data_IF_260709139182
#
_entry.id   IF_260709139182
#
_cell.length_a   1.000
_cell.length_b   1.000
_cell.length_c   1.000
_cell.angle_alpha   90.00
_cell.angle_beta   90.00
_cell.angle_gamma   90.00
#
_symmetry.space_group_name_H-M   'P 1'
#
loop_
_entity.id
_entity.type
_entity.pdbx_description
1 polymer ?
#
# COMPACT_ATOMS: atom_id res chain seq x y z
N UNK A 1 23.63 -10.13 74.53
CA UNK A 1 24.47 -11.03 73.50
C UNK A 1 24.15 -12.65 73.35
N UNK A 2 23.53 -12.07 71.88
CA UNK A 2 23.26 -13.50 71.19
C UNK A 2 23.35 -13.47 69.96
N UNK A 3 24.17 -13.52 69.18
CA UNK A 3 24.87 -13.57 67.84
C UNK A 3 23.96 -15.00 67.09
N UNK A 4 23.78 -15.13 65.91
CA UNK A 4 24.55 -14.03 64.92
C UNK A 4 23.63 -15.00 63.69
N UNK A 5 22.72 -14.06 62.76
CA UNK A 5 22.31 -14.70 61.33
C UNK A 5 23.34 -13.89 60.24
N UNK A 6 22.95 -14.75 59.28
CA UNK A 6 23.88 -14.20 57.76
C UNK A 6 24.57 -15.48 57.51
N UNK A 7 24.39 -16.33 56.59
CA UNK A 7 25.57 -16.60 55.40
C UNK A 7 24.76 -17.87 54.82
N UNK A 8 23.47 -17.92 54.50
CA UNK A 8 22.83 -18.90 53.62
C UNK A 8 21.90 -18.81 52.21
N UNK A 9 22.48 -17.53 51.51
CA UNK A 9 21.39 -17.04 50.86
C UNK A 9 22.38 -16.79 49.80
N UNK A 10 23.98 -16.93 49.71
CA UNK A 10 25.24 -16.77 48.08
C UNK A 10 25.24 -18.31 47.54
N UNK A 11 24.89 -18.94 47.78
CA UNK A 11 25.37 -20.27 47.28
C UNK A 11 24.68 -20.97 46.42
N UNK A 12 23.65 -20.49 45.63
CA UNK A 12 22.73 -20.91 44.43
C UNK A 12 22.52 -20.33 43.48
N UNK A 13 23.81 -18.94 43.29
CA UNK A 13 23.95 -18.75 41.98
C UNK A 13 25.08 -18.31 41.01
N UNK A 14 25.61 -19.80 41.08
CA UNK A 14 27.21 -20.20 40.94
C UNK A 14 27.00 -21.22 39.30
N UNK A 15 25.81 -21.96 39.61
CA UNK A 15 25.69 -23.34 38.70
C UNK A 15 24.77 -23.59 37.79
N UNK A 16 24.75 -21.70 36.96
CA UNK A 16 23.77 -21.89 35.39
C UNK A 16 24.84 -21.01 35.03
N UNK A 17 26.27 -20.81 34.60
CA UNK A 17 26.76 -19.97 33.94
C UNK A 17 28.08 -20.65 32.74
N UNK A 18 27.69 -22.02 32.53
CA UNK A 18 28.67 -22.84 31.75
C UNK A 18 27.68 -24.01 31.18
N UNK A 19 27.24 -23.49 29.77
CA UNK A 19 26.85 -24.08 28.73
C UNK A 19 26.19 -22.94 28.00
N UNK A 20 26.66 -22.06 26.83
CA UNK A 20 26.59 -21.14 26.02
C UNK A 20 27.35 -20.27 25.30
N UNK A 21 28.31 -20.63 25.46
CA UNK A 21 29.45 -20.23 24.53
C UNK A 21 30.47 -21.23 23.64
N UNK A 22 30.11 -21.36 23.03
CA UNK A 22 30.19 -21.87 20.95
C UNK A 22 29.21 -21.06 19.81
N UNK A 23 29.99 -20.51 18.71
CA UNK A 23 29.02 -19.84 17.69
C UNK A 23 28.28 -18.78 18.02
N UNK A 24 28.24 -17.47 17.58
CA UNK A 24 29.38 -17.51 16.22
C UNK A 24 29.75 -15.78 15.94
N UNK A 25 30.67 -14.97 16.46
CA UNK A 25 31.23 -13.94 15.92
C UNK A 25 31.30 -13.33 14.22
N UNK A 26 29.99 -13.53 13.78
CA UNK A 26 30.71 -12.59 12.25
C UNK A 26 30.73 -11.33 12.43
N UNK A 27 32.44 -10.37 12.18
CA UNK A 27 32.53 -9.30 12.22
C UNK A 27 32.33 -9.07 10.74
N UNK A 28 31.66 -8.13 10.53
CA UNK A 28 31.43 -7.61 8.85
C UNK A 28 32.82 -5.96 9.59
N UNK A 29 33.76 -6.42 8.66
CA UNK A 29 35.13 -5.56 8.42
C UNK A 29 34.57 -4.95 7.47
N UNK A 30 35.23 -3.73 7.09
CA UNK A 30 35.03 -2.83 5.76
C UNK A 30 36.44 -3.18 5.33
N UNK A 31 36.14 -3.77 4.15
CA UNK A 31 37.28 -4.39 2.97
C UNK A 31 36.70 -3.25 1.89
N UNK A 32 38.46 -2.51 1.48
CA UNK A 32 38.54 -1.71 0.88
C UNK A 32 38.88 -2.67 -0.89
N UNK A 33 37.99 -1.98 -1.74
CA UNK A 33 37.96 -2.43 -3.49
C UNK A 33 38.63 -1.87 -3.79
N UNK A 34 39.93 -1.95 -4.55
CA UNK A 34 40.91 -1.71 -5.33
C UNK A 34 39.85 -0.92 -6.65
N UNK A 35 39.92 0.32 -7.11
CA UNK A 35 40.24 1.03 -8.35
C UNK A 35 41.03 -0.17 -9.43
N UNK A 36 40.36 -0.92 -9.89
CA UNK A 36 41.15 -0.77 -11.86
C UNK A 36 40.03 0.16 -12.83
N UNK A 37 41.03 0.99 -13.07
CA UNK A 37 41.11 1.92 -14.09
C UNK A 37 41.04 0.54 -15.63
N UNK A 38 39.70 0.62 -16.28
CA UNK A 38 40.14 0.32 -17.96
C UNK A 38 39.76 1.92 -18.45
N UNK A 39 40.43 2.04 -19.28
CA UNK A 39 41.04 2.77 -20.37
C UNK A 39 40.19 2.35 -21.51
N UNK A 40 39.55 3.48 -22.61
CA UNK A 40 38.96 3.24 -24.02
C UNK A 40 37.60 2.45 -24.55
N UNK A 41 36.38 4.04 -24.81
CA UNK A 41 37.05 4.18 -25.70
C UNK A 41 35.32 4.87 -25.88
N UNK A 42 35.35 5.87 -26.68
CA UNK A 42 34.18 7.34 -26.77
C UNK A 42 33.09 6.44 -28.05
N UNK A 43 31.74 6.06 -27.29
CA UNK A 43 30.75 5.82 -28.23
C UNK A 43 29.88 7.31 -27.60
N UNK A 44 29.65 7.96 -28.69
CA UNK A 44 29.23 7.90 -30.25
C UNK A 44 27.73 8.20 -30.61
N UNK A 45 27.14 9.07 -30.78
CA UNK A 45 25.76 9.06 -30.74
C UNK A 45 24.60 8.25 -31.19
N UNK A 46 24.47 7.72 -30.15
CA UNK A 46 22.85 7.51 -30.18
C UNK A 46 21.81 7.69 -29.20
N UNK A 47 20.68 8.42 -29.30
CA UNK A 47 19.33 7.95 -28.96
C UNK A 47 18.39 7.34 -28.87
N UNK A 48 18.72 6.35 -28.12
CA UNK A 48 18.10 5.08 -27.58
C UNK A 48 17.02 5.15 -27.64
N UNK A 49 15.85 5.54 -27.93
CA UNK A 49 14.54 5.40 -27.99
C UNK A 49 14.17 4.34 -26.39
N UNK A 50 13.60 5.35 -25.77
CA UNK A 50 12.36 4.54 -24.52
C UNK A 50 11.88 3.23 -25.08
N UNK A 51 11.74 2.15 -24.70
CA UNK A 51 10.71 1.17 -24.67
C UNK A 51 9.20 1.84 -25.08
N UNK A 52 8.97 2.42 -26.50
CA UNK A 52 7.44 2.21 -26.61
C UNK A 52 7.17 0.56 -26.89
N UNK A 53 6.34 0.49 -25.11
CA UNK A 53 5.89 -0.54 -25.27
C UNK A 53 4.53 -0.02 -25.04
N UNK A 54 3.51 -1.22 -25.70
CA UNK A 54 1.65 -0.59 -25.74
C UNK A 54 1.20 0.50 -26.66
N UNK A 55 1.11 -0.05 -28.02
CA UNK A 55 0.30 0.97 -28.84
C UNK A 55 0.20 2.19 -28.99
N UNK A 56 0.43 2.93 -29.90
CA UNK A 56 0.25 4.68 -30.75
C UNK A 56 -1.38 4.53 -30.55
N UNK A 57 -1.77 5.17 -29.58
CA UNK A 57 -2.77 6.29 -29.65
C UNK A 57 -2.84 7.05 -31.01
N UNK A 58 -3.90 6.58 -32.20
CA UNK A 58 -3.85 7.81 -33.09
C UNK A 58 -4.34 9.11 -32.62
N UNK A 59 -3.33 10.13 -32.60
CA UNK A 59 -3.40 11.72 -31.87
C UNK A 59 -4.31 12.22 -32.49
N UNK A 60 -4.54 12.03 -34.03
CA UNK A 60 -5.37 12.55 -34.74
C UNK A 60 -7.28 12.36 -34.29
N UNK A 61 -7.11 10.93 -34.12
CA UNK A 61 -8.45 10.09 -33.54
C UNK A 61 -8.90 11.12 -32.07
N UNK A 62 -10.30 11.51 -31.65
CA UNK A 62 -10.19 11.55 -30.19
C UNK A 62 -10.25 10.72 -29.47
N UNK A 63 -9.72 10.68 -28.05
CA UNK A 63 -8.96 9.96 -27.41
C UNK A 63 -10.76 9.06 -26.49
N UNK A 64 -11.87 9.98 -26.92
CA UNK A 64 -13.19 9.57 -26.06
C UNK A 64 -13.66 8.40 -27.11
N UNK A 65 -13.17 8.43 -28.34
CA UNK A 65 -13.68 7.12 -29.10
C UNK A 65 -12.65 5.95 -29.20
N UNK A 66 -11.49 6.39 -28.79
CA UNK A 66 -10.54 5.43 -28.58
C UNK A 66 -10.19 4.62 -27.73
N UNK A 67 -10.81 5.42 -26.08
CA UNK A 67 -10.95 5.06 -24.63
C UNK A 67 -12.45 3.79 -24.82
N UNK A 68 -12.00 2.71 -23.61
CA UNK A 68 -13.26 2.54 -23.09
C UNK A 68 -13.97 3.53 -22.37
N UNK A 69 -15.06 3.65 -21.95
CA UNK A 69 -16.18 4.39 -21.40
C UNK A 69 -15.81 4.65 -19.68
N UNK A 70 -16.08 5.81 -19.30
CA UNK A 70 -15.67 5.86 -17.92
C UNK A 70 -16.07 5.05 -17.17
N UNK A 71 -17.55 4.70 -17.36
CA UNK A 71 -17.98 3.59 -15.94
C UNK A 71 -17.16 2.13 -16.46
N UNK A 72 -16.62 1.79 -17.39
CA UNK A 72 -16.18 0.53 -17.65
C UNK A 72 -14.41 0.55 -16.80
N UNK A 73 -13.55 1.79 -16.73
CA UNK A 73 -12.65 2.27 -16.52
C UNK A 73 -12.90 2.68 -15.45
N UNK A 74 -13.92 3.02 -15.03
CA UNK A 74 -14.24 3.19 -12.96
C UNK A 74 -14.55 1.67 -12.28
N UNK A 75 -15.02 0.81 -13.40
CA UNK A 75 -14.91 -0.60 -12.62
C UNK A 75 -13.47 -0.84 -12.20
N UNK A 76 -13.14 -1.22 -13.71
CA UNK A 76 -11.75 -1.37 -13.45
C UNK A 76 -10.76 -0.83 -12.19
N UNK A 77 -10.88 0.39 -12.08
CA UNK A 77 -9.88 1.19 -10.49
C UNK A 77 -10.40 0.61 -9.56
N UNK A 78 -11.75 0.26 -9.52
CA UNK A 78 -12.21 -0.03 -8.40
C UNK A 78 -12.06 -1.78 -8.28
N UNK A 79 -11.33 -2.21 -8.83
CA UNK A 79 -10.79 -3.56 -9.11
C UNK A 79 -9.59 -3.83 -8.37
N UNK A 80 -9.03 -2.43 -9.49
CA UNK A 80 -7.33 -2.80 -8.99
C UNK A 80 -6.81 -1.41 -7.74
N UNK A 81 -7.84 -0.83 -8.09
CA UNK A 81 -7.46 0.04 -6.87
C UNK A 81 -7.00 -0.15 -5.16
N UNK A 82 -5.46 0.22 -4.60
CA UNK A 82 -5.04 0.18 -3.52
C UNK A 82 -5.52 0.65 -2.55
N UNK A 83 -6.30 1.67 -2.22
CA UNK A 83 -6.77 2.52 -1.70
C UNK A 83 -8.10 1.53 -0.92
N UNK A 84 -9.09 1.76 -2.63
CA UNK A 84 -10.34 0.78 -1.84
C UNK A 84 -10.06 -0.45 -1.31
N UNK A 85 -9.16 -1.19 -1.44
CA UNK A 85 -8.57 -2.50 -1.31
C UNK A 85 -8.24 -2.10 0.23
N UNK A 86 -7.59 -1.10 0.39
CA UNK A 86 -7.04 -0.88 2.35
C UNK A 86 -7.87 -0.98 2.58
N UNK A 87 -9.28 0.38 2.16
CA UNK A 87 -10.48 0.68 3.04
C UNK A 87 -11.41 -0.84 3.42
N UNK A 88 -11.38 -1.56 2.24
CA UNK A 88 -12.34 -2.80 2.33
C UNK A 88 -11.58 -3.76 3.26
N UNK A 89 -10.00 -3.76 3.55
CA UNK A 89 -9.86 -5.28 4.38
C UNK A 89 -9.59 -4.34 5.64
N UNK A 90 -9.59 -3.33 5.90
CA UNK A 90 -9.82 -2.03 7.40
C UNK A 90 -11.35 -2.69 7.63
N UNK A 91 -12.17 -2.36 7.13
CA UNK A 91 -13.73 -3.01 7.33
C UNK A 91 -13.96 -3.99 7.75
N UNK A 92 -13.63 -5.57 6.70
CA UNK A 92 -13.25 -6.79 7.25
C UNK A 92 -12.73 -6.86 8.64
N UNK A 93 -11.56 -6.72 9.08
CA UNK A 93 -10.94 -6.55 10.26
C UNK A 93 -11.97 -6.00 11.25
N UNK A 94 -12.90 -5.19 11.17
CA UNK A 94 -13.88 -4.58 12.28
C UNK A 94 -15.11 -5.19 12.31
N UNK A 95 -15.24 -5.78 11.10
CA UNK A 95 -16.16 -6.86 11.27
C UNK A 95 -16.02 -7.73 11.85
N UNK A 96 -14.73 -8.12 11.74
CA UNK A 96 -14.21 -9.82 12.77
C UNK A 96 -14.24 -9.22 14.00
N UNK A 97 -13.47 -7.87 14.16
CA UNK A 97 -13.74 -7.52 15.58
C UNK A 97 -14.87 -7.47 16.34
N UNK A 98 -16.24 -6.57 15.46
CA UNK A 98 -17.15 -7.30 15.78
C UNK A 98 -18.07 -8.79 16.06
N UNK A 99 -17.79 -9.23 15.56
CA UNK A 99 -18.19 -10.79 15.37
C UNK A 99 -17.45 -11.67 16.88
N UNK A 100 -16.43 -10.95 16.99
CA UNK A 100 -15.40 -11.47 18.31
C UNK A 100 -15.88 -11.00 19.57
N UNK A 101 -16.96 -9.39 19.23
CA UNK A 101 -17.58 -8.97 20.45
C UNK A 101 -18.69 -9.49 20.78
N UNK A 102 -19.17 -10.27 20.04
CA UNK A 102 -20.65 -10.87 20.55
C UNK A 102 -20.22 -12.53 20.53
N UNK A 103 -18.65 -12.96 20.58
CA UNK A 103 -18.99 -14.26 20.61
C UNK A 103 -18.33 -14.00 21.93
N UNK A 104 -17.20 -13.19 22.98
CA UNK A 104 -16.81 -13.08 23.76
C UNK A 104 -17.89 -13.19 24.65
N UNK A 105 -19.53 -12.50 24.83
CA UNK A 105 -20.58 -13.12 25.53
C UNK A 105 -20.86 -14.72 25.69
N UNK A 106 -20.03 -15.69 25.11
CA UNK A 106 -20.26 -16.62 24.92
C UNK A 106 -18.94 -17.39 25.72
N UNK A 107 -17.91 -16.72 26.07
CA UNK A 107 -16.72 -17.18 26.96
C UNK A 107 -17.09 -17.29 28.27
N UNK A 108 -18.10 -16.66 28.42
CA UNK A 108 -18.02 -16.90 30.16
C UNK A 108 -18.86 -18.38 30.07
N UNK A 109 -19.08 -19.07 29.19
CA UNK A 109 -19.32 -20.69 29.38
C UNK A 109 -18.11 -21.72 29.33
N UNK A 110 -17.23 -22.08 30.05
CA UNK A 110 -16.30 -22.75 30.14
C UNK A 110 -16.63 -24.13 30.76
N UNK A 111 -16.44 -25.07 29.94
CA UNK A 111 -16.48 -26.48 29.94
C UNK A 111 -15.26 -27.27 30.44
N UNK A 112 -15.38 -27.79 31.51
CA UNK A 112 -14.22 -28.36 32.16
C UNK A 112 -14.12 -29.83 32.60
N UNK A 113 -12.73 -30.23 32.30
CA UNK A 113 -12.74 -31.87 32.87
C UNK A 113 -11.16 -31.78 33.33
N UNK A 114 -11.44 -32.13 34.65
CA UNK A 114 -10.33 -32.36 35.11
C UNK A 114 -9.76 -33.93 35.76
N UNK A 115 -8.92 -33.99 35.44
CA UNK A 115 -8.29 -35.29 35.94
C UNK A 115 -7.42 -35.10 37.00
N UNK A 116 -7.54 -35.54 38.74
CA UNK A 116 -6.02 -35.38 39.60
C UNK A 116 -6.12 -36.55 39.65
N UNK A 117 -4.58 -36.95 39.65
CA UNK A 117 -4.12 -37.99 40.35
C UNK A 117 -3.27 -37.59 41.29
N UNK A 118 -3.22 -38.01 42.79
CA UNK A 118 -1.96 -37.42 43.64
C UNK A 118 -2.51 -38.10 45.39
N UNK A 119 -1.46 -38.33 46.10
CA UNK A 119 -2.11 -38.55 47.25
C UNK A 119 -2.06 -37.44 48.07
N UNK A 120 -3.25 -37.29 48.36
CA UNK A 120 -3.73 -36.17 49.27
C UNK A 120 -3.76 -36.29 50.75
N UNK A 121 -2.68 -36.76 51.24
CA UNK A 121 -2.69 -36.67 52.83
C UNK A 121 -4.02 -34.99 53.53
N UNK A 122 -4.74 -35.68 53.60
CA UNK A 122 -5.52 -34.52 54.45
C UNK A 122 -4.56 -34.45 55.61
N UNK A 123 -4.60 -33.47 56.05
CA UNK A 123 -3.76 -33.21 57.41
C UNK A 123 -5.13 -32.95 58.14
N UNK A 124 -6.12 -34.04 58.53
CA UNK A 124 -6.81 -33.95 59.80
C UNK A 124 -5.92 -33.51 61.07
N UNK A 125 -6.36 -32.42 61.50
CA UNK A 125 -6.03 -31.99 63.00
C UNK A 125 -7.17 -32.17 63.63
N UNK A 126 -7.49 -33.76 64.17
CA UNK A 126 -8.83 -33.87 64.27
C UNK A 126 -8.12 -35.47 65.10
N UNK A 127 -8.00 -35.64 66.02
CA UNK A 127 -7.80 -36.36 67.70
C UNK A 127 -8.01 -37.95 67.11
N UNK A 128 -7.94 -38.13 66.41
CA UNK A 128 -7.52 -39.91 65.93
C UNK A 128 -7.24 -40.24 64.84
N UNK A 129 -6.44 -40.86 64.44
CA UNK A 129 -5.03 -41.70 63.75
C UNK A 129 -5.26 -42.84 63.41
N UNK A 130 -6.21 -43.85 63.03
CA UNK A 130 -6.40 -44.68 62.70
C UNK A 130 -7.38 -45.24 61.55
N UNK A 131 -7.33 -44.26 60.79
CA UNK A 131 -8.01 -44.21 59.36
C UNK A 131 -6.76 -43.43 58.16
N UNK A 132 -5.67 -43.41 58.36
CA UNK A 132 -4.88 -42.91 57.26
C UNK A 132 -4.31 -43.89 56.18
N UNK A 133 -5.15 -44.49 55.81
CA UNK A 133 -4.41 -45.79 55.47
C UNK A 133 -5.14 -45.38 53.65
N UNK A 134 -5.95 -44.91 53.33
CA UNK A 134 -6.87 -44.83 51.73
C UNK A 134 -7.35 -43.05 51.72
N UNK A 135 -6.73 -42.46 51.47
CA UNK A 135 -7.21 -41.27 50.57
C UNK A 135 -5.92 -41.17 49.19
N UNK A 136 -6.23 -42.50 48.60
CA UNK A 136 -5.90 -42.40 47.18
C UNK A 136 -7.27 -41.65 46.16
N UNK A 137 -7.28 -40.52 46.12
CA UNK A 137 -8.04 -39.46 45.57
C UNK A 137 -8.05 -39.10 44.06
N UNK A 138 -7.78 -40.66 43.44
CA UNK A 138 -8.42 -40.44 42.11
C UNK A 138 -9.67 -39.82 41.83
N UNK A 139 -9.72 -38.44 41.20
CA UNK A 139 -11.28 -38.07 41.01
C UNK A 139 -11.36 -37.42 39.28
N UNK A 140 -12.26 -38.02 38.96
CA UNK A 140 -12.71 -37.02 37.33
C UNK A 140 -13.45 -36.30 38.02
N UNK A 141 -13.21 -34.73 37.69
CA UNK A 141 -14.35 -33.38 37.90
C UNK A 141 -14.36 -32.77 36.66
N UNK A 142 -15.55 -33.40 35.85
CA UNK A 142 -16.62 -32.77 34.75
C UNK A 142 -17.40 -31.66 35.59
N UNK A 143 -17.08 -30.82 34.89
CA UNK A 143 -18.22 -29.21 34.72
C UNK A 143 -18.65 -28.48 34.27
N UNK A 144 -19.12 -27.39 33.91
CA UNK A 144 -19.53 -26.64 33.55
C UNK A 144 -19.12 -25.34 34.73
N UNK A 145 -18.09 -24.13 34.15
CA UNK A 145 -18.00 -23.18 34.56
C UNK A 145 -19.10 -21.79 34.13
N UNK A 146 -19.71 -21.39 34.82
CA UNK A 146 -20.34 -20.10 34.65
C UNK A 146 -19.78 -18.63 34.79
N UNK A 147 -18.94 -18.22 34.21
CA UNK A 147 -18.61 -16.88 35.09
C UNK A 147 -19.45 -15.46 34.77
N UNK A 148 -20.17 -15.03 35.70
CA UNK A 148 -20.92 -13.86 35.18
C UNK A 148 -20.12 -12.45 36.11
N UNK A 149 -19.26 -11.87 35.37
CA UNK A 149 -18.78 -10.92 36.28
C UNK A 149 -19.99 -9.52 36.09
N UNK A 150 -20.34 -9.14 37.03
CA UNK A 150 -20.94 -7.40 36.65
C UNK A 150 -20.08 -6.15 35.42
N UNK A 151 -19.35 -6.45 35.49
CA UNK A 151 -18.95 -5.79 34.25
C UNK A 151 -19.60 -6.33 33.03
N UNK A 152 -19.57 -7.95 32.59
CA UNK A 152 -20.39 -8.39 31.52
C UNK A 152 -20.89 -7.95 31.06
N UNK A 153 -22.28 -7.32 31.78
CA UNK A 153 -23.60 -7.50 32.43
C UNK A 153 -23.71 -5.70 31.76
N UNK A 154 -23.19 -4.44 32.00
CA UNK A 154 -23.39 -3.19 31.80
C UNK A 154 -22.03 -3.06 30.68
N UNK A 155 -20.77 -3.19 30.43
CA UNK A 155 -19.78 -3.44 29.51
C UNK A 155 -19.59 -3.40 28.81
N UNK A 156 -20.53 -4.92 28.45
CA UNK A 156 -20.31 -5.70 27.02
C UNK A 156 -21.01 -5.00 25.93
N UNK A 157 -22.57 -4.57 26.11
CA UNK A 157 -23.79 -4.29 25.32
C UNK A 157 -22.35 -2.51 24.49
N UNK A 158 -22.06 -1.87 25.36
CA UNK A 158 -21.18 -0.65 25.05
C UNK A 158 -20.06 -1.41 23.91
N UNK A 159 -19.31 -2.20 24.72
CA UNK A 159 -18.17 -2.73 23.42
C UNK A 159 -19.04 -3.06 22.36
N UNK A 160 -20.06 -3.79 22.12
CA UNK A 160 -20.81 -4.46 21.26
C UNK A 160 -21.64 -3.55 20.06
N UNK A 161 -21.84 -2.05 20.89
CA UNK A 161 -22.14 -0.81 19.82
C UNK A 161 -21.36 -0.16 19.42
N UNK A 162 -20.26 -0.46 20.54
CA UNK A 162 -18.77 0.44 19.67
C UNK A 162 -18.26 -0.15 18.80
N UNK A 163 -17.88 -1.17 19.15
CA UNK A 163 -17.42 -2.44 17.98
C UNK A 163 -18.29 -2.14 16.20
N UNK A 164 -19.74 -2.44 16.34
CA UNK A 164 -20.89 -2.06 15.30
C UNK A 164 -20.56 -0.35 14.84
N UNK A 165 -20.68 0.51 15.70
CA UNK A 165 -20.42 2.07 15.03
C UNK A 165 -18.47 2.26 14.34
N UNK A 166 -17.93 1.87 15.39
CA UNK A 166 -16.55 1.40 14.45
C UNK A 166 -16.79 0.32 13.08
N UNK A 167 -17.49 -0.68 13.05
CA UNK A 167 -17.69 -0.67 11.36
C UNK A 167 -18.08 -0.34 10.61
N UNK A 168 -19.53 0.31 11.20
CA UNK A 168 -20.42 1.48 9.96
C UNK A 168 -19.15 2.42 9.89
N UNK A 169 -19.21 3.12 10.49
CA UNK A 169 -18.03 4.10 10.22
C UNK A 169 -16.37 4.19 9.08
N UNK A 170 -16.09 2.64 9.05
CA UNK A 170 -15.14 2.01 8.10
C UNK A 170 -15.57 1.59 6.71
N UNK A 171 -16.99 1.37 6.70
CA UNK A 171 -17.79 1.28 5.07
C UNK A 171 -18.02 2.30 5.10
N UNK A 172 -18.42 3.42 5.97
CA UNK A 172 -18.62 5.09 5.11
C UNK A 172 -17.51 5.34 4.61
N UNK A 173 -16.09 5.37 5.50
CA UNK A 173 -14.45 5.36 5.03
C UNK A 173 -14.18 5.18 3.72
N UNK A 174 -14.45 3.27 3.27
CA UNK A 174 -14.38 3.04 1.80
C UNK A 174 -15.49 3.49 1.14
N UNK A 175 -16.56 3.64 1.29
CA UNK A 175 -17.71 4.52 0.55
C UNK A 175 -16.65 6.17 0.01
N UNK A 176 -16.43 6.65 1.30
CA UNK A 176 -15.38 8.37 0.50
C UNK A 176 -14.43 8.08 0.15
N UNK A 177 -13.88 6.44 -0.07
CA UNK A 177 -12.44 6.10 -0.73
C UNK A 177 -13.15 5.70 -2.22
N UNK A 178 -13.72 5.73 -2.50
CA UNK A 178 -14.38 5.34 -3.70
C UNK A 178 -14.65 6.62 -4.78
N UNK A 179 -15.78 7.28 -3.72
CA UNK A 179 -15.82 8.64 -3.93
C UNK A 179 -14.51 9.42 -4.76
N UNK A 180 -13.79 9.43 -4.10
CA UNK A 180 -13.16 10.22 -4.29
C UNK A 180 -11.76 9.47 -5.20
N UNK A 181 -12.17 8.66 -5.62
CA UNK A 181 -11.48 7.27 -6.62
C UNK A 181 -12.32 7.95 -7.99
N UNK A 182 -13.75 8.18 -7.68
CA UNK A 182 -14.12 8.64 -8.82
C UNK A 182 -13.84 9.83 -9.52
N UNK A 183 -13.90 10.83 -8.79
CA UNK A 183 -13.56 12.27 -8.79
C UNK A 183 -12.31 12.33 -9.74
N UNK A 184 -10.96 11.41 -8.62
CA UNK A 184 -9.37 12.01 -9.12
C UNK A 184 -9.50 11.36 -11.23
N UNK A 185 -10.20 10.09 -11.05
CA UNK A 185 -10.55 9.29 -12.12
C UNK A 185 -11.29 10.52 -13.30
N UNK A 186 -11.73 11.14 -13.05
CA UNK A 186 -12.79 11.89 -14.01
C UNK A 186 -11.62 13.15 -13.61
N UNK A 187 -11.24 13.68 -13.03
CA UNK A 187 -10.54 14.72 -13.66
C UNK A 187 -9.28 14.41 -14.36
N UNK A 188 -8.19 13.36 -14.07
CA UNK A 188 -7.41 12.73 -15.58
C UNK A 188 -8.03 12.42 -16.60
N UNK A 189 -9.24 11.41 -16.58
CA UNK A 189 -9.95 11.85 -18.51
C UNK A 189 -10.13 13.48 -18.60
N UNK A 190 -11.07 14.24 -17.57
CA UNK A 190 -10.92 15.67 -18.59
C UNK A 190 -9.62 15.72 -18.72
N UNK A 191 -8.58 15.88 -17.86
CA UNK A 191 -7.08 16.81 -18.20
C UNK A 191 -6.69 15.84 -19.60
N UNK A 192 -6.84 14.53 -19.48
CA UNK A 192 -6.30 13.77 -21.20
C UNK A 192 -7.10 14.24 -22.01
N UNK A 193 -8.29 14.84 -21.88
CA UNK A 193 -8.87 15.07 -23.21
C UNK A 193 -7.99 16.57 -23.59
N UNK A 194 -8.06 17.18 -22.69
CA UNK A 194 -8.12 18.15 -22.81
C UNK A 194 -6.22 18.61 -23.38
N UNK A 195 -5.84 18.15 -22.48
CA UNK A 195 -4.38 18.13 -23.14
C UNK A 195 -4.40 17.39 -24.73
N UNK A 196 -5.22 16.49 -25.26
CA UNK A 196 -5.37 15.95 -26.61
C UNK A 196 -5.34 17.32 -27.04
N UNK A 197 -6.66 18.11 -26.79
CA UNK A 197 -7.19 18.99 -27.74
C UNK A 197 -6.00 20.07 -27.51
N UNK A 198 -5.07 20.78 -26.91
CA UNK A 198 -4.67 21.36 -26.99
C UNK A 198 -3.45 21.10 -27.93
N UNK A 199 -2.78 19.61 -27.54
CA UNK A 199 -1.83 19.05 -28.19
C UNK A 199 -2.17 19.33 -30.11
N UNK A 200 -3.25 19.09 -30.44
CA UNK A 200 -3.67 19.52 -31.84
C UNK A 200 -3.95 20.95 -32.25
N UNK A 201 -4.12 21.79 -31.34
CA UNK A 201 -3.98 23.15 -31.82
C UNK A 201 -2.83 23.39 -31.87
N UNK A 202 -1.37 23.18 -30.74
CA UNK A 202 -0.62 23.44 -31.18
C UNK A 202 0.36 22.44 -32.54
N UNK A 203 -0.12 21.69 -33.41
CA UNK A 203 0.16 20.63 -34.22
C UNK A 203 -0.29 21.74 -35.48
N UNK A 204 -1.47 22.29 -34.94
CA UNK A 204 -2.13 23.15 -36.40
C UNK A 204 -1.18 24.40 -36.47
N UNK A 205 -1.15 25.20 -35.32
CA UNK A 205 -0.24 26.49 -35.11
C UNK A 205 1.36 26.14 -36.05
N UNK A 206 2.18 25.08 -35.12
CA UNK A 206 3.19 24.74 -36.27
C UNK A 206 2.99 24.58 -37.53
N UNK A 207 2.29 23.67 -37.62
CA UNK A 207 2.28 23.58 -40.01
C UNK A 207 1.87 25.26 -40.18
N UNK A 208 1.31 26.03 -39.49
CA UNK A 208 1.07 27.50 -40.43
C UNK A 208 1.93 28.36 -39.57
N UNK A 209 3.30 28.15 -38.67
CA UNK A 209 4.44 28.67 -38.20
C UNK A 209 5.80 28.27 -39.30
N UNK A 210 6.03 26.75 -39.76
CA UNK A 210 6.51 26.78 -41.19
C UNK A 210 5.77 27.06 -41.91
N UNK A 211 4.64 27.11 -42.36
CA UNK A 211 4.27 27.65 -43.83
C UNK A 211 5.06 29.30 -44.10
N UNK A 212 4.54 29.96 -43.11
CA UNK A 212 5.13 31.18 -42.85
C UNK A 212 6.72 31.30 -43.04
N UNK A 213 7.63 30.72 -42.05
CA UNK A 213 8.79 30.35 -42.20
C UNK A 213 9.45 30.20 -43.63
N UNK A 214 8.98 29.27 -44.71
CA UNK A 214 9.30 28.80 -45.43
C UNK A 214 8.96 29.99 -46.90
N UNK A 215 7.89 30.62 -46.55
CA UNK A 215 7.44 31.68 -47.23
C UNK A 215 8.67 33.02 -46.63
N UNK A 216 9.31 32.97 -45.84
CA UNK A 216 9.70 34.26 -45.12
C UNK A 216 11.37 33.86 -46.25
N UNK A 217 11.77 32.72 -46.19
CA UNK A 217 12.94 32.02 -46.58
C UNK A 217 12.93 32.33 -48.32
N UNK A 218 11.55 32.44 -48.76
CA UNK A 218 11.60 32.64 -50.52
C UNK A 218 11.64 33.98 -50.66
N UNK A 219 10.77 34.75 -49.98
CA UNK A 219 10.74 36.27 -49.86
C UNK A 219 12.10 36.98 -49.78
N UNK A 220 13.12 36.44 -48.63
CA UNK A 220 14.10 36.75 -47.98
C UNK A 220 15.26 36.98 -49.66
N UNK A 221 15.19 35.07 -49.91
CA UNK A 221 16.13 35.00 -51.56
C UNK A 221 15.77 35.71 -52.44
N UNK A 222 14.84 36.60 -52.29
CA UNK A 222 14.17 37.35 -53.70
C UNK A 222 14.54 38.84 -53.33
N UNK A 223 15.28 38.75 -51.80
CA UNK A 223 15.66 40.51 -51.55
C UNK A 223 14.21 41.06 -50.93
N UNK A 224 13.57 40.48 -51.14
CA UNK A 224 11.98 41.40 -51.16
C UNK A 224 11.91 41.95 -48.97
N UNK A 225 12.34 40.91 -48.38
CA UNK A 225 12.42 41.10 -46.88
C UNK A 225 13.75 41.40 -46.59
N UNK A 226 13.94 41.68 -44.98
CA UNK A 226 14.94 42.32 -44.40
C UNK A 226 15.54 40.81 -43.84
N UNK A 227 16.70 40.77 -43.19
CA UNK A 227 17.37 39.47 -42.27
C UNK A 227 16.46 39.43 -41.41
N UNK A 228 16.22 40.94 -40.73
CA UNK A 228 15.33 40.90 -39.27
C UNK A 228 14.31 40.19 -39.43
N UNK A 229 13.71 40.37 -40.14
CA UNK A 229 12.40 40.09 -40.37
C UNK A 229 12.34 38.55 -40.20
N UNK A 230 13.08 37.91 -41.56
CA UNK A 230 13.92 36.78 -41.60
C UNK A 230 13.68 36.12 -39.72
N UNK A 231 15.02 36.83 -39.58
CA UNK A 231 15.45 36.05 -38.08
C UNK A 231 14.06 35.90 -37.44
N UNK A 232 13.31 37.18 -36.88
CA UNK A 232 11.39 37.01 -36.26
C UNK A 232 10.57 35.64 -36.44
N UNK A 233 10.87 35.56 -37.83
CA UNK A 233 10.26 34.24 -38.60
C UNK A 233 10.80 33.35 -38.06
N UNK A 234 12.13 32.80 -37.89
CA UNK A 234 12.78 31.52 -37.51
C UNK A 234 12.56 31.28 -35.89
N UNK A 235 12.88 32.71 -34.79
CA UNK A 235 12.07 32.64 -33.57
C UNK A 235 11.44 32.01 -33.39
N UNK A 236 10.38 32.47 -34.24
CA UNK A 236 8.55 32.31 -33.75
C UNK A 236 8.52 30.34 -34.20
N UNK A 237 9.20 30.44 -35.07
CA UNK A 237 8.90 28.93 -35.74
C UNK A 237 9.86 28.13 -34.50
N UNK A 238 10.53 28.61 -34.00
CA UNK A 238 11.47 27.78 -33.13
C UNK A 238 10.66 27.70 -31.40
N UNK A 239 10.06 28.86 -31.18
CA UNK A 239 9.16 28.69 -30.17
C UNK A 239 8.23 27.93 -30.03
N UNK A 240 7.60 28.27 -31.70
CA UNK A 240 6.11 26.57 -31.86
C UNK A 240 6.47 25.67 -31.61
N UNK A 241 7.59 25.74 -32.36
CA UNK A 241 7.99 23.92 -32.14
C UNK A 241 8.59 23.46 -30.52
N UNK A 242 8.95 24.46 -29.90
CA UNK A 242 9.16 23.88 -28.34
C UNK A 242 7.40 23.71 -27.89
N UNK A 243 6.76 24.66 -28.13
CA UNK A 243 5.45 24.40 -27.16
C UNK A 243 5.00 23.29 -27.62
N UNK A 244 5.12 22.48 -29.01
CA UNK A 244 4.40 21.30 -29.25
C UNK A 244 5.22 20.28 -29.06
N UNK A 245 6.45 20.23 -28.27
CA UNK A 245 6.76 19.42 -27.86
C UNK A 245 6.85 18.97 -26.61
N UNK A 246 6.45 20.35 -25.36
CA UNK A 246 5.45 20.51 -24.57
C UNK A 246 4.29 20.06 -24.33
N UNK A 247 3.70 19.86 -25.16
CA UNK A 247 2.43 19.75 -25.32
C UNK A 247 2.22 18.66 -25.40
N UNK A 248 2.85 17.41 -26.56
CA UNK A 248 3.25 16.37 -26.81
C UNK A 248 3.75 15.66 -25.04
N UNK A 249 4.75 16.10 -24.20
CA UNK A 249 5.50 15.26 -23.33
C UNK A 249 3.98 16.11 -22.00
N UNK A 250 3.42 16.74 -22.05
CA UNK A 250 2.14 16.87 -21.41
C UNK A 250 0.65 15.73 -21.70
N UNK A 251 0.77 15.56 -22.65
CA UNK A 251 -0.30 14.33 -23.46
C UNK A 251 -0.13 13.57 -22.74
N UNK A 252 1.32 12.44 -23.14
CA UNK A 252 2.03 11.59 -22.73
C UNK A 252 1.67 10.95 -21.09
N UNK A 253 2.65 12.36 -20.28
CA UNK A 253 2.47 12.28 -19.06
C UNK A 253 0.92 11.90 -18.66
N UNK A 254 -0.26 12.35 -18.91
CA UNK A 254 -1.79 12.69 -18.17
C UNK A 254 -2.23 10.69 -18.83
N UNK A 255 -1.68 10.38 -19.99
CA UNK A 255 -1.73 9.10 -20.31
C UNK A 255 -1.53 8.40 -19.32
N UNK A 256 -0.04 8.01 -18.56
CA UNK A 256 1.08 7.18 -17.83
C UNK A 256 -0.34 7.50 -16.05
N UNK A 257 -0.45 8.91 -16.10
CA UNK A 257 -1.34 8.97 -15.12
C UNK A 257 -2.21 8.26 -14.99
N UNK A 258 -2.95 8.21 -15.77
CA UNK A 258 -4.43 7.60 -16.19
C UNK A 258 -3.97 5.64 -15.86
N UNK A 259 -2.51 5.48 -16.79
CA UNK A 259 -2.75 4.12 -16.64
C UNK A 259 -2.51 3.77 -14.99
N UNK A 260 -1.38 4.58 -14.16
CA UNK A 260 -1.40 4.13 -12.58
C UNK A 260 -2.71 4.48 -12.15
N UNK A 261 -3.37 5.04 -12.11
CA UNK A 261 -4.64 5.11 -11.79
C UNK A 261 -5.72 4.48 -12.09
N UNK A 262 -5.64 3.68 -12.79
CA UNK A 262 -6.86 2.54 -13.07
C UNK A 262 -5.88 1.35 -12.70
N UNK A 263 -4.49 1.52 -12.61
CA UNK A 263 -3.67 -0.05 -12.43
C UNK A 263 -3.96 -0.97 -13.55
N UNK A 264 -4.00 -0.41 -14.98
CA UNK A 264 -4.08 -1.59 -15.71
C UNK A 264 -3.41 -0.96 -16.83
N UNK A 265 -2.71 -1.63 -17.72
CA UNK A 265 -2.02 -1.09 -18.98
C UNK A 265 -2.44 -0.71 -19.72
N UNK A 266 -2.11 0.47 -20.20
CA UNK A 266 -3.31 1.51 -21.36
C UNK A 266 -3.29 0.30 -22.83
N UNK A 267 -2.82 -0.89 -23.06
CA UNK A 267 -3.18 -1.29 -24.56
C UNK A 267 -4.86 -2.11 -24.00
N UNK A 268 -5.04 -2.53 -22.40
CA UNK A 268 -6.32 -3.44 -22.42
C UNK A 268 -7.57 -1.79 -22.13
N UNK A 269 -7.36 -0.31 -22.39
CA UNK A 269 -7.77 1.11 -22.11
C UNK A 269 -8.01 0.87 -23.67
N UNK A 270 -7.91 0.82 -24.80
CA UNK A 270 -8.09 0.84 -26.25
C UNK A 270 -9.48 0.23 -26.66
N UNK A 271 -10.22 0.55 -26.85
CA UNK A 271 -11.54 0.14 -27.84
C UNK A 271 -11.29 -0.13 -29.17
N UNK A 272 -11.41 -1.49 -29.24
CA UNK A 272 -10.75 -1.96 -30.88
C UNK A 272 -11.83 -1.29 -31.86
#
# INVERSE_FOLDING_TARGET
MKAGQNSLLHQKWILGLIVWAVMESVSYGQGSVSSSAVTAKPVGLAAEGMPLDSMTFDFNRDITVQLIPFDDMFKLALAYSPAVKFEGAVANSQLSAYQLAKLQVLQNLTGFVNYSTGNQAILSTGTNATDQLAQISNGYRAGVNVVISLHDLFARPQQIRLAKANHDATLERKRIAEIYLKRELYNLYQDLILSQRVLQIRLRDDQASLAAFRIAEVELQKGKITPEAHAFNSNRYAETRTTVEQAKTQFIKNIYALELFVGVPIHQLKRD
#
